data_IF_028551469268
#
_entry.id   IF_028551469268
#
_cell.length_a   1.000
_cell.length_b   1.000
_cell.length_c   1.000
_cell.angle_alpha   90.00
_cell.angle_beta   90.00
_cell.angle_gamma   90.00
#
_symmetry.space_group_name_H-M   'P 1'
#
loop_
_entity.id
_entity.type
_entity.pdbx_description
1 polymer ?
#
# COMPACT_ATOMS: atom_id res chain seq x y z
N UNK A 1 10.96 -3.84 17.44
CA UNK A 1 9.66 -2.98 17.70
C UNK A 1 10.39 -1.24 18.20
N UNK A 2 11.92 -1.66 18.42
CA UNK A 2 12.84 -0.05 18.02
C UNK A 2 12.03 0.81 16.94
N UNK A 3 12.14 0.65 15.76
CA UNK A 3 11.62 1.11 14.48
C UNK A 3 10.48 1.89 14.77
N UNK A 4 9.17 1.04 15.40
CA UNK A 4 8.21 1.48 15.44
C UNK A 4 7.63 2.56 16.77
N UNK A 5 8.81 2.44 17.73
CA UNK A 5 8.92 3.14 18.91
C UNK A 5 9.18 4.62 18.65
N UNK A 6 10.48 4.46 17.88
CA UNK A 6 11.19 5.58 17.04
C UNK A 6 10.31 6.52 16.31
N UNK A 7 9.49 5.93 15.44
CA UNK A 7 8.62 6.28 14.26
C UNK A 7 7.71 7.12 15.04
N UNK A 8 7.12 6.58 16.57
CA UNK A 8 6.09 6.89 17.08
C UNK A 8 6.76 8.57 17.94
N UNK A 9 7.27 8.22 18.53
CA UNK A 9 8.55 9.29 19.37
C UNK A 9 9.02 10.57 17.80
N UNK A 10 9.29 10.33 16.97
CA UNK A 10 9.17 11.41 15.79
C UNK A 10 7.60 11.92 15.48
N UNK A 11 6.70 11.06 15.66
CA UNK A 11 5.11 11.87 15.27
C UNK A 11 5.13 13.09 16.44
N UNK A 12 5.27 12.57 17.88
CA UNK A 12 5.19 12.63 19.27
C UNK A 12 6.01 14.57 18.72
N UNK A 13 6.82 14.31 19.05
CA UNK A 13 8.04 15.05 18.80
C UNK A 13 7.50 16.57 17.75
N UNK A 14 6.90 15.82 16.79
CA UNK A 14 6.34 17.05 15.38
C UNK A 14 4.64 17.08 15.73
N UNK A 15 4.14 16.96 16.76
CA UNK A 15 2.99 17.54 17.59
C UNK A 15 2.16 16.59 15.93
N UNK A 16 1.83 15.58 15.63
CA UNK A 16 1.36 15.04 14.90
C UNK A 16 0.55 13.99 15.38
N UNK A 17 -0.94 13.75 15.53
CA UNK A 17 -1.60 12.59 16.27
C UNK A 17 -1.39 11.55 16.05
N UNK A 18 -0.94 10.79 16.95
CA UNK A 18 -0.66 8.98 16.64
C UNK A 18 -0.58 7.98 17.77
N UNK A 19 -1.13 7.18 17.37
CA UNK A 19 -1.47 6.20 18.78
C UNK A 19 -0.56 4.82 18.08
N UNK A 20 0.45 4.34 19.36
CA UNK A 20 1.49 3.10 18.83
C UNK A 20 0.72 1.60 20.29
N UNK A 21 0.51 1.06 19.11
CA UNK A 21 0.14 -0.47 19.84
C UNK A 21 1.07 -1.72 19.66
N UNK A 22 1.92 -2.11 21.14
CA UNK A 22 2.72 -3.23 20.95
C UNK A 22 1.89 -4.30 21.11
N UNK A 23 2.35 -5.58 20.35
CA UNK A 23 2.20 -6.78 20.94
C UNK A 23 3.36 -8.06 21.46
N UNK A 24 3.04 -8.51 22.42
CA UNK A 24 4.07 -9.23 22.63
C UNK A 24 4.52 -10.61 21.85
N UNK A 25 3.70 -10.64 21.01
CA UNK A 25 4.16 -11.81 19.77
C UNK A 25 3.28 -11.16 18.80
N UNK A 26 3.91 -11.97 17.42
CA UNK A 26 2.94 -11.56 16.26
C UNK A 26 4.00 -12.18 14.68
N UNK A 27 5.58 -11.62 15.39
CA UNK A 27 6.21 -11.64 13.84
C UNK A 27 6.16 -10.89 12.93
N UNK A 28 6.22 -11.34 11.80
CA UNK A 28 6.37 -10.33 10.68
C UNK A 28 5.26 -10.45 9.70
N UNK A 29 4.07 -9.79 9.26
CA UNK A 29 2.99 -10.31 8.69
C UNK A 29 1.78 -10.87 9.36
N UNK A 30 1.71 -10.54 10.76
CA UNK A 30 0.62 -11.02 11.54
C UNK A 30 -0.70 -11.28 11.54
N UNK A 31 -0.63 -9.53 11.03
CA UNK A 31 -2.09 -8.60 11.44
C UNK A 31 -3.24 -9.48 10.98
N UNK A 32 -3.54 -9.77 9.93
CA UNK A 32 -4.93 -10.32 10.05
C UNK A 32 -5.08 -12.14 10.49
N UNK A 33 -3.89 -12.62 10.23
CA UNK A 33 -3.70 -14.22 10.34
C UNK A 33 -4.63 -14.58 11.44
N UNK A 34 -5.15 -15.68 11.23
CA UNK A 34 -6.13 -16.39 12.10
C UNK A 34 -5.51 -16.60 13.72
N UNK A 35 -4.68 -17.64 13.55
CA UNK A 35 -3.46 -17.35 14.63
C UNK A 35 -3.07 -16.49 15.43
N UNK A 36 -2.80 -15.24 15.25
CA UNK A 36 -2.39 -14.18 15.91
C UNK A 36 -3.51 -14.14 17.43
N UNK A 37 -3.01 -14.11 18.32
CA UNK A 37 -3.46 -14.29 19.51
C UNK A 37 -4.56 -12.77 19.96
N UNK A 38 -3.81 -11.81 19.47
CA UNK A 38 -4.55 -10.23 19.25
C UNK A 38 -4.42 -9.71 18.63
N UNK A 39 -5.80 -10.51 17.37
CA UNK A 39 -5.95 -9.99 16.18
C UNK A 39 -7.56 -9.47 16.56
N UNK A 40 -8.23 -9.54 16.96
CA UNK A 40 -9.57 -9.01 17.68
C UNK A 40 -9.03 -7.64 18.31
N UNK A 41 -8.35 -7.86 19.09
CA UNK A 41 -7.98 -6.83 20.35
C UNK A 41 -7.66 -5.74 19.34
N UNK A 42 -6.65 -5.72 17.96
CA UNK A 42 -6.21 -4.88 17.73
C UNK A 42 -6.63 -4.27 16.47
N UNK A 43 -7.75 -5.28 15.50
CA UNK A 43 -8.84 -4.74 14.79
C UNK A 43 -9.54 -4.00 15.46
N UNK A 44 -10.49 -4.09 16.79
CA UNK A 44 -11.00 -3.44 17.66
C UNK A 44 -10.25 -1.86 17.84
N UNK A 45 -9.16 -1.79 18.16
CA UNK A 45 -8.68 -0.49 18.56
C UNK A 45 -8.53 0.11 17.44
N UNK A 46 -8.31 -0.61 15.96
CA UNK A 46 -8.11 0.12 14.70
C UNK A 46 -9.24 0.60 14.08
N UNK A 47 -10.47 -0.11 14.58
CA UNK A 47 -11.44 0.44 14.15
C UNK A 47 -11.99 1.76 15.04
N UNK A 48 -11.54 1.48 16.09
CA UNK A 48 -11.94 3.09 17.36
C UNK A 48 -11.29 3.97 16.64
N UNK A 49 -9.61 3.79 16.24
CA UNK A 49 -8.82 4.99 16.04
C UNK A 49 -9.87 5.96 14.62
N UNK A 50 -9.65 4.67 13.90
CA UNK A 50 -10.39 5.12 12.30
C UNK A 50 -11.62 6.11 12.45
N UNK A 51 -13.02 5.70 13.90
CA UNK A 51 -13.84 6.09 14.01
C UNK A 51 -13.69 7.96 14.87
N UNK A 52 -12.53 7.67 15.82
CA UNK A 52 -12.80 9.21 16.31
C UNK A 52 -11.35 9.43 16.10
N UNK A 53 -10.48 9.44 15.60
CA UNK A 53 -9.39 10.30 15.21
C UNK A 53 -8.71 10.15 13.50
N UNK A 54 -9.86 10.00 12.73
CA UNK A 54 -9.02 10.12 11.06
C UNK A 54 -10.30 10.92 10.50
N UNK A 55 -9.32 12.46 10.53
CA UNK A 55 -9.83 13.19 9.62
C UNK A 55 -9.60 12.77 7.78
N UNK A 56 -10.77 12.28 7.73
CA UNK A 56 -10.88 11.68 6.25
C UNK A 56 -10.86 13.04 5.11
N UNK A 57 -10.58 12.99 3.99
CA UNK A 57 -10.51 13.83 2.79
C UNK A 57 -12.59 14.11 2.75
N UNK A 58 -12.99 15.16 2.68
CA UNK A 58 -14.18 15.18 2.34
C UNK A 58 -14.96 14.77 1.68
N UNK A 59 -14.14 13.62 0.76
CA UNK A 59 -15.33 12.59 0.48
C UNK A 59 -14.18 10.76 0.45
N UNK A 60 -14.09 10.37 1.85
CA UNK A 60 -13.42 9.11 1.71
C UNK A 60 -14.72 8.05 1.59
N UNK A 61 -15.90 8.22 1.02
CA UNK A 61 -16.62 7.41 0.51
C UNK A 61 -16.46 6.42 -0.50
N UNK A 62 -16.10 6.25 -1.77
CA UNK A 62 -15.88 5.57 -2.72
C UNK A 62 -15.06 4.38 -2.04
N UNK A 63 -13.74 5.02 -1.38
CA UNK A 63 -12.71 4.01 -1.12
C UNK A 63 -13.01 3.30 -0.24
N UNK A 64 -13.52 3.78 0.94
CA UNK A 64 -13.87 3.27 2.14
C UNK A 64 -15.04 1.75 1.73
N UNK A 65 -16.00 1.81 1.06
CA UNK A 65 -16.97 1.61 0.52
C UNK A 65 -16.49 -0.21 -0.69
N UNK A 66 -15.64 0.84 -1.32
CA UNK A 66 -14.68 -0.57 -2.47
C UNK A 66 -14.00 -1.06 -1.49
N UNK A 67 -13.35 -0.67 -0.60
CA UNK A 67 -12.29 -1.76 0.46
C UNK A 67 -13.08 -2.45 1.36
N UNK A 68 -14.48 -2.09 1.59
CA UNK A 68 -14.81 -3.10 2.71
C UNK A 68 -15.91 -4.16 1.45
N UNK A 69 -15.93 -3.97 0.33
CA UNK A 69 -16.72 -5.42 -0.29
C UNK A 69 -15.05 -6.11 -0.67
N UNK A 70 -13.78 -6.03 -0.31
CA UNK A 70 -12.69 -7.24 -0.34
C UNK A 70 -13.12 -7.57 0.77
N UNK A 71 -13.72 -7.19 2.27
CA UNK A 71 -14.03 -8.38 3.18
C UNK A 71 -14.23 -10.00 3.14
N UNK A 72 -13.23 -10.63 3.51
CA UNK A 72 -13.71 -12.20 3.66
C UNK A 72 -12.64 -12.83 1.89
N UNK A 73 -12.21 -11.65 0.87
CA UNK A 73 -11.30 -11.67 -0.27
C UNK A 73 -9.96 -12.82 0.68
N UNK A 74 -9.52 -13.69 -0.30
CA UNK A 74 -8.44 -14.46 -0.10
C UNK A 74 -7.05 -14.01 -0.16
N UNK A 75 -6.09 -13.64 1.10
CA UNK A 75 -4.89 -13.10 0.69
C UNK A 75 -3.90 -14.04 0.24
N UNK A 76 -3.53 -13.79 -1.12
CA UNK A 76 -2.04 -14.49 -1.92
C UNK A 76 -1.51 -13.44 -2.08
N UNK A 77 -0.25 -13.88 -1.77
CA UNK A 77 1.11 -12.53 -1.98
C UNK A 77 1.87 -13.54 -3.70
N UNK A 78 2.22 -12.39 -4.26
CA UNK A 78 3.20 -12.23 -5.53
C UNK A 78 2.22 -12.95 -6.51
N UNK A 79 0.76 -12.74 -6.67
CA UNK A 79 0.07 -13.01 -7.42
C UNK A 79 0.43 -12.25 -9.47
N UNK A 80 1.22 -10.92 -9.31
CA UNK A 80 1.53 -10.07 -10.30
C UNK A 80 2.50 -11.08 -11.08
N UNK A 81 3.16 -11.72 -10.37
CA UNK A 81 4.42 -12.80 -11.22
C UNK A 81 3.87 -13.41 -11.95
N UNK A 82 4.07 -13.73 -13.03
CA UNK A 82 3.38 -14.64 -13.93
C UNK A 82 4.60 -14.96 -14.85
N UNK A 83 4.22 -15.93 -15.51
CA UNK A 83 5.20 -16.25 -16.27
C UNK A 83 4.96 -16.24 -18.15
N UNK A 84 6.11 -15.07 -18.94
CA UNK A 84 6.19 -14.70 -20.42
C UNK A 84 5.98 -13.29 -20.56
N UNK A 85 5.65 -13.04 -21.13
CA UNK A 85 5.06 -11.33 -21.29
C UNK A 85 4.61 -10.42 -20.15
N UNK A 86 4.90 -9.55 -19.60
CA UNK A 86 4.58 -8.78 -18.79
C UNK A 86 3.06 -8.14 -19.39
N UNK A 87 1.74 -8.41 -18.13
CA UNK A 87 0.65 -7.95 -18.67
C UNK A 87 -0.22 -7.49 -17.67
N UNK A 88 -0.73 -6.88 -18.11
CA UNK A 88 -1.97 -6.07 -16.78
C UNK A 88 -2.83 -7.08 -16.29
N UNK A 89 -2.31 -8.35 -15.08
CA UNK A 89 -2.91 -9.24 -14.65
C UNK A 89 -4.30 -8.10 -13.24
N UNK A 90 -5.25 -8.67 -13.39
CA UNK A 90 -6.73 -8.50 -12.92
C UNK A 90 -7.18 -10.32 -11.97
N UNK A 91 -6.97 -9.64 -10.79
CA UNK A 91 -7.50 -10.92 -10.15
C UNK A 91 -8.89 -10.73 -9.29
N UNK A 92 -9.60 -11.19 -8.99
CA UNK A 92 -10.85 -10.95 -8.49
C UNK A 92 -11.31 -11.76 -7.24
N UNK A 93 -10.64 -12.76 -6.95
CA UNK A 93 -10.37 -14.03 -6.19
C UNK A 93 -9.63 -13.94 -4.96
N UNK A 94 -8.49 -13.13 -4.98
CA UNK A 94 -7.43 -12.77 -4.07
C UNK A 94 -6.81 -11.50 -4.11
N UNK A 95 -6.46 -11.05 -3.12
CA UNK A 95 -5.70 -9.80 -3.33
C UNK A 95 -4.31 -9.78 -2.11
N UNK A 96 -3.21 -9.48 -2.49
CA UNK A 96 -2.03 -8.63 -1.29
C UNK A 96 -2.75 -7.66 -0.95
N UNK A 97 -1.55 -6.94 -0.18
CA UNK A 97 -1.79 -5.37 0.62
C UNK A 97 -1.68 -4.42 -0.38
N UNK A 98 -0.39 -4.71 -1.58
CA UNK A 98 -0.31 -4.21 -2.79
C UNK A 98 -1.62 -3.93 -3.69
N UNK A 99 -2.09 -5.25 -4.31
CA UNK A 99 -3.19 -5.24 -5.34
C UNK A 99 -4.51 -4.75 -4.81
N UNK A 100 -4.43 -5.15 -3.41
CA UNK A 100 -5.85 -4.18 -2.22
C UNK A 100 -5.86 -2.91 -2.82
N UNK A 101 -4.54 -2.13 -2.40
CA UNK A 101 -4.56 -0.58 -2.27
C UNK A 101 -4.77 -0.27 -4.05
N UNK A 102 -4.47 -1.04 -5.18
CA UNK A 102 -4.43 -0.29 -6.55
C UNK A 102 -5.79 -0.87 -6.95
N UNK A 103 -6.63 -2.17 -6.61
CA UNK A 103 -7.10 -2.20 -6.97
C UNK A 103 -8.84 -1.01 -6.49
N UNK A 104 -8.89 -0.51 -4.62
CA UNK A 104 -9.71 0.01 -4.52
C UNK A 104 -9.34 1.00 -5.11
N UNK A 105 -8.04 1.74 -5.02
CA UNK A 105 -8.11 2.82 -5.79
C UNK A 105 -8.65 3.20 -7.21
N UNK A 106 -8.07 2.04 -8.33
CA UNK A 106 -8.51 2.12 -9.42
C UNK A 106 -9.88 2.38 -9.85
N UNK A 107 -11.04 1.41 -8.92
CA UNK A 107 -12.35 1.48 -8.59
C UNK A 107 -12.73 2.83 -8.52
N UNK A 108 -12.71 3.15 -7.13
CA UNK A 108 -12.50 4.93 -6.67
C UNK A 108 -12.45 6.00 -7.48
N UNK A 109 -11.34 5.84 -8.60
CA UNK A 109 -11.25 6.60 -9.38
C UNK A 109 -12.51 6.76 -10.78
N UNK A 110 -13.22 5.58 -10.62
CA UNK A 110 -14.32 5.75 -12.29
C UNK A 110 -14.16 5.41 -13.11
N UNK A 111 -14.54 5.44 -14.29
CA UNK A 111 -14.69 5.26 -15.18
C UNK A 111 -13.93 4.13 -16.16
N UNK A 112 -13.05 3.54 -16.28
CA UNK A 112 -12.25 2.19 -16.77
C UNK A 112 -11.81 1.68 -16.02
N UNK A 113 -11.86 0.68 -14.78
CA UNK A 113 -11.41 0.48 -13.73
C UNK A 113 -10.14 -0.76 -14.18
N UNK A 114 -9.49 -1.36 -15.45
CA UNK A 114 -8.61 -1.25 -16.08
C UNK A 114 -7.39 -0.41 -16.59
N UNK A 115 -8.18 0.12 -16.85
CA UNK A 115 -7.28 1.87 -17.67
C UNK A 115 -6.42 2.69 -16.37
N UNK A 116 -7.69 2.46 -15.16
CA UNK A 116 -6.84 3.38 -13.94
C UNK A 116 -6.23 2.41 -13.35
N UNK A 117 -6.20 1.14 -13.06
CA UNK A 117 -5.49 0.06 -12.37
C UNK A 117 -3.97 -0.12 -13.64
N UNK A 118 -3.86 -0.28 -14.75
CA UNK A 118 -2.68 -0.22 -15.66
C UNK A 118 -2.00 1.25 -15.26
N UNK A 119 -2.59 2.60 -15.39
CA UNK A 119 -1.86 4.22 -14.85
C UNK A 119 -1.37 3.99 -13.36
N UNK A 120 -1.90 3.07 -12.50
CA UNK A 120 -1.61 3.08 -11.13
C UNK A 120 -0.22 1.87 -11.41
N UNK A 121 -0.21 0.87 -11.60
CA UNK A 121 0.89 -0.05 -11.54
C UNK A 121 1.98 0.08 -12.13
N UNK A 122 1.85 0.55 -13.58
CA UNK A 122 2.84 0.82 -14.76
C UNK A 122 3.08 2.47 -14.54
N UNK A 123 4.89 2.41 -15.22
CA UNK A 123 5.35 3.96 -15.14
C UNK A 123 4.69 4.32 -16.59
N UNK A 124 3.82 5.55 -16.35
CA UNK A 124 3.65 6.36 -16.98
C UNK A 124 2.24 5.43 -17.65
N UNK A 125 1.77 4.42 -17.03
CA UNK A 125 0.53 3.49 -17.43
C UNK A 125 1.22 3.14 -18.64
N UNK A 126 2.16 2.75 -19.33
CA UNK A 126 3.03 2.03 -20.44
C UNK A 126 3.57 1.01 -19.73
N UNK A 127 2.78 -0.33 -20.65
CA UNK A 127 3.36 -1.94 -20.41
C UNK A 127 4.36 -2.33 -22.06
N UNK A 128 5.63 -1.97 -21.00
CA UNK A 128 6.45 -2.48 -21.62
C UNK A 128 7.55 -3.54 -20.64
N UNK A 129 7.38 -4.51 -20.94
CA UNK A 129 8.18 -5.89 -19.71
C UNK A 129 8.41 -5.52 -18.52
N UNK A 130 8.71 -6.69 -18.15
CA UNK A 130 8.87 -6.42 -16.21
C UNK A 130 9.18 -5.18 -15.71
N UNK A 131 10.55 -4.41 -15.89
CA UNK A 131 10.43 -3.05 -15.33
C UNK A 131 9.89 -2.25 -15.73
N UNK A 132 8.86 -1.88 -16.39
CA UNK A 132 7.70 -0.86 -16.74
C UNK A 132 6.93 -0.92 -15.34
N UNK A 133 6.56 -2.23 -14.49
CA UNK A 133 5.95 -2.09 -13.40
C UNK A 133 6.21 -1.62 -12.09
N UNK A 134 5.53 -0.76 -11.27
CA UNK A 134 6.30 -0.04 -10.22
C UNK A 134 6.37 -0.99 -9.15
N UNK A 135 8.10 -1.58 -8.91
CA UNK A 135 8.13 -2.37 -7.60
C UNK A 135 8.14 -1.60 -6.81
N UNK A 136 9.01 -0.28 -6.67
CA UNK A 136 9.64 0.54 -5.67
C UNK A 136 7.70 1.35 -4.83
N UNK A 137 7.73 1.31 -3.45
CA UNK A 137 6.58 2.37 -3.17
C UNK A 137 7.05 3.70 -3.67
N UNK A 138 7.91 4.54 -3.56
CA UNK A 138 8.72 5.23 -3.69
C UNK A 138 7.78 5.79 -5.22
N UNK A 139 8.51 4.97 -6.00
CA UNK A 139 8.33 5.53 -7.28
C UNK A 139 6.90 5.32 -7.91
N UNK A 140 6.04 4.00 -6.70
CA UNK A 140 4.70 4.00 -7.12
C UNK A 140 3.69 5.87 -6.73
N UNK A 141 4.22 6.03 -5.35
CA UNK A 141 3.72 7.20 -5.19
C UNK A 141 3.91 8.56 -6.07
N UNK A 142 5.54 8.36 -6.54
CA UNK A 142 6.12 9.54 -7.23
C UNK A 142 4.91 9.32 -8.51
N UNK A 143 4.75 8.14 -9.19
CA UNK A 143 3.90 8.19 -10.28
C UNK A 143 1.99 8.38 -10.04
N UNK A 144 2.03 8.02 -9.15
CA UNK A 144 0.42 8.58 -8.36
C UNK A 144 0.70 10.26 -8.34
N UNK A 145 1.18 10.64 -7.54
CA UNK A 145 1.57 12.44 -7.52
C UNK A 145 1.70 12.81 -9.21
N UNK A 146 2.34 12.81 -9.83
CA UNK A 146 2.30 12.93 -11.45
C UNK A 146 1.00 12.74 -12.44
N UNK A 147 0.32 11.80 -11.95
CA UNK A 147 -0.85 11.49 -12.43
C UNK A 147 -2.07 12.54 -11.92
N UNK A 148 -2.06 12.64 -10.21
CA UNK A 148 -3.09 13.71 -9.98
C UNK A 148 -4.04 12.75 -9.48
N UNK A 149 -3.29 11.58 -8.93
CA UNK A 149 -4.12 10.52 -8.24
C UNK A 149 -4.08 10.51 -6.95
N UNK A 150 -2.67 10.99 -6.45
CA UNK A 150 -2.48 11.07 -4.94
C UNK A 150 -1.61 12.65 -4.79
N UNK A 151 -1.65 12.74 -3.48
CA UNK A 151 -1.02 14.25 -3.38
C UNK A 151 -0.12 14.06 -2.06
N UNK A 152 1.20 14.10 -1.87
CA UNK A 152 1.94 14.19 -0.79
C UNK A 152 1.66 15.16 0.18
N UNK A 153 0.97 14.36 1.20
CA UNK A 153 0.66 15.38 2.59
C UNK A 153 2.26 15.23 3.80
N UNK A 154 3.40 14.69 3.67
CA UNK A 154 4.38 14.32 4.13
C UNK A 154 5.04 15.50 4.52
N UNK A 155 5.70 15.68 3.03
CA UNK A 155 6.41 17.23 2.82
C UNK A 155 5.60 18.30 3.44
N UNK A 156 4.61 18.68 3.84
CA UNK A 156 3.70 19.50 4.49
C UNK A 156 4.18 19.13 6.25
N UNK A 157 4.36 18.39 6.70
CA UNK A 157 4.66 18.13 8.26
C UNK A 157 6.27 17.53 8.45
N UNK A 158 7.03 17.21 7.64
CA UNK A 158 8.29 16.68 7.83
C UNK A 158 9.43 17.89 7.32
N UNK A 159 10.58 18.25 8.02
CA UNK A 159 11.74 19.12 7.73
C UNK A 159 12.56 18.68 6.62
N UNK A 160 12.52 16.68 6.93
CA UNK A 160 14.38 15.99 6.72
C UNK A 160 13.16 15.05 5.56
N UNK A 161 13.79 15.10 4.75
CA UNK A 161 13.37 14.34 3.54
C UNK A 161 15.34 13.72 3.07
N UNK A 162 15.02 12.31 3.11
CA UNK A 162 16.24 12.09 2.70
C UNK A 162 16.10 11.15 1.24
N UNK A 163 16.79 11.73 -0.01
CA UNK A 163 16.63 10.69 -1.02
C UNK A 163 17.66 9.47 -1.13
N UNK A 164 16.95 8.22 -1.47
CA UNK A 164 17.88 7.29 -1.51
C UNK A 164 17.62 6.64 -2.68
N UNK A 165 19.04 6.20 -3.00
CA UNK A 165 19.05 5.63 -4.24
C UNK A 165 18.75 4.09 -3.99
N UNK A 166 18.12 3.19 -4.85
CA UNK A 166 17.81 1.89 -4.51
C UNK A 166 17.76 0.95 -5.89
N UNK A 167 18.87 -0.16 -5.55
CA UNK A 167 18.74 -0.65 -6.74
C UNK A 167 18.76 -2.35 -7.05
N UNK A 168 17.73 -2.93 -5.89
CA UNK A 168 17.45 -4.09 -5.10
C UNK A 168 17.17 -4.82 -6.81
N UNK A 169 16.06 -4.49 -7.70
CA UNK A 169 15.88 -4.96 -8.81
C UNK A 169 17.18 -5.43 -9.72
N UNK A 170 18.12 -4.41 -9.47
CA UNK A 170 19.44 -5.18 -10.28
C UNK A 170 20.22 -5.80 -10.03
N UNK A 171 19.84 -5.80 -8.11
CA UNK A 171 21.27 -6.42 -7.73
C UNK A 171 20.49 -8.25 -7.24
N UNK A 172 19.22 -7.98 -7.24
CA UNK A 172 18.46 -9.21 -6.75
C UNK A 172 18.67 -10.33 -7.39
N UNK A 173 19.34 -11.49 -7.42
CA UNK A 173 19.79 -12.69 -8.17
C UNK A 173 18.35 -13.44 -9.11
N UNK A 174 17.24 -12.74 -7.84
CA UNK A 174 15.83 -13.45 -8.67
C UNK A 174 14.90 -13.19 -9.34
N UNK A 175 15.30 -11.25 -9.23
CA UNK A 175 14.30 -10.41 -10.09
C UNK A 175 15.49 -9.55 -11.16
N UNK A 176 16.88 -9.82 -11.14
CA UNK A 176 17.73 -9.84 -12.08
C UNK A 176 16.88 -10.68 -13.92
N UNK A 177 17.04 -11.97 -13.20
CA UNK A 177 16.53 -12.93 -14.41
C UNK A 177 15.37 -12.19 -15.40
N UNK A 178 14.54 -11.34 -14.66
CA UNK A 178 13.47 -10.85 -15.13
C UNK A 178 13.62 -9.16 -16.56
N UNK A 179 14.61 -8.77 -15.93
CA UNK A 179 14.94 -7.56 -16.56
C UNK A 179 15.65 -7.71 -18.12
#
# INVERSE_FOLDING_TARGET
PYHGVNYYLALQKNKVPATLHVYPTGGHGWGFKDHFKYKQQWTQELEKWLRDGVVFPENPEPMLRIGKSYLGTKYVANTLDQDGEESLVIRTDAVDCLTFVEYTLAQALGSSFADNLQKIRYRDGIINGYPSRLHYTSEWIENGIRHGFLTDITAKNSAHTQKISLSYMSTNPKQNKKL
#
